data_IF_769751688988
#
_entry.id   IF_769751688988
#
_cell.length_a   1.000
_cell.length_b   1.000
_cell.length_c   1.000
_cell.angle_alpha   90.00
_cell.angle_beta   90.00
_cell.angle_gamma   90.00
#
_symmetry.space_group_name_H-M   'P 1'
#
loop_
_entity.id
_entity.type
_entity.pdbx_description
1 polymer ?
#
# COMPACT_ATOMS: atom_id res chain seq x y z
N UNK A 1 -31.03 83.64 -37.71
CA UNK A 1 -31.34 82.34 -37.29
C UNK A 1 -29.86 81.17 -37.91
N UNK A 2 -28.72 81.08 -36.90
CA UNK A 2 -27.52 80.50 -37.42
C UNK A 2 -27.68 79.20 -36.46
N UNK A 3 -27.37 77.82 -36.94
CA UNK A 3 -27.31 77.06 -36.63
C UNK A 3 -25.89 76.50 -35.94
N UNK A 4 -25.75 76.27 -34.77
CA UNK A 4 -24.11 75.96 -34.96
C UNK A 4 -24.02 74.58 -34.99
N UNK A 5 -23.13 73.90 -35.53
CA UNK A 5 -22.38 72.52 -35.48
C UNK A 5 -21.51 72.69 -34.43
N UNK A 6 -21.69 71.50 -33.17
CA UNK A 6 -20.75 70.97 -32.57
C UNK A 6 -19.89 69.98 -33.16
N UNK A 7 -18.59 70.23 -32.91
CA UNK A 7 -18.02 69.07 -33.72
C UNK A 7 -17.64 68.17 -32.43
N UNK A 8 -17.64 67.33 -32.75
CA UNK A 8 -17.25 65.72 -31.16
C UNK A 8 -16.22 65.41 -32.20
N UNK A 9 -15.10 65.49 -30.71
CA UNK A 9 -13.60 65.34 -31.46
C UNK A 9 -13.74 63.40 -31.47
N UNK A 10 -13.00 63.22 -32.29
CA UNK A 10 -12.62 61.49 -32.40
C UNK A 10 -11.61 60.67 -31.22
N UNK A 11 -12.02 60.11 -30.61
CA UNK A 11 -11.88 59.37 -29.86
C UNK A 11 -11.06 58.37 -30.36
N UNK A 12 -9.45 57.99 -30.15
CA UNK A 12 -8.37 57.77 -30.59
C UNK A 12 -8.62 55.94 -30.33
N UNK A 13 -8.50 55.22 -30.91
CA UNK A 13 -8.49 53.68 -30.75
C UNK A 13 -7.29 53.36 -29.80
N UNK A 14 -7.33 53.46 -28.68
CA UNK A 14 -6.24 53.01 -27.53
C UNK A 14 -6.05 51.01 -28.03
N UNK A 15 -5.11 50.74 -28.68
CA UNK A 15 -4.56 49.35 -29.06
C UNK A 15 -4.00 48.97 -27.60
N UNK A 16 -4.90 47.65 -27.19
CA UNK A 16 -4.57 47.14 -26.18
C UNK A 16 -3.57 45.94 -26.30
N UNK A 17 -2.41 46.54 -26.03
CA UNK A 17 -1.25 45.52 -26.43
C UNK A 17 -1.45 44.69 -25.09
N UNK A 18 -1.45 43.22 -25.82
CA UNK A 18 -1.98 42.25 -24.42
C UNK A 18 -0.70 41.58 -24.61
N UNK A 19 0.28 42.35 -23.35
CA UNK A 19 1.78 41.44 -23.19
C UNK A 19 1.29 39.76 -22.50
N UNK A 20 1.41 38.99 -23.86
CA UNK A 20 1.31 37.33 -23.23
C UNK A 20 2.75 37.57 -22.19
N UNK A 21 2.23 37.38 -20.77
CA UNK A 21 3.34 36.96 -19.85
C UNK A 21 3.46 35.52 -19.97
N UNK A 22 4.43 35.30 -20.22
CA UNK A 22 4.95 33.62 -20.53
C UNK A 22 4.71 33.32 -18.80
N UNK A 23 3.68 32.58 -19.00
CA UNK A 23 3.68 31.20 -17.64
C UNK A 23 4.94 30.89 -17.05
N UNK A 24 5.35 31.23 -16.09
CA UNK A 24 6.75 30.75 -15.87
C UNK A 24 6.71 29.19 -15.63
N UNK A 25 7.61 28.61 -16.00
CA UNK A 25 7.67 26.69 -16.13
C UNK A 25 7.20 26.34 -15.11
N UNK A 26 6.19 25.64 -14.61
CA UNK A 26 5.76 24.76 -13.75
C UNK A 26 7.15 24.39 -13.01
N UNK A 27 7.24 24.41 -11.99
CA UNK A 27 8.70 23.81 -10.97
C UNK A 27 8.36 22.15 -11.47
N UNK A 28 9.86 21.75 -11.79
CA UNK A 28 9.51 20.22 -11.63
C UNK A 28 9.38 19.66 -10.57
N UNK A 29 8.24 19.06 -10.43
CA UNK A 29 8.20 18.37 -9.25
C UNK A 29 9.48 17.32 -8.68
N UNK A 30 9.85 17.41 -7.83
CA UNK A 30 11.34 16.25 -7.34
C UNK A 30 10.46 15.00 -7.40
N UNK A 31 11.50 14.10 -7.84
CA UNK A 31 10.85 12.44 -8.08
C UNK A 31 10.52 11.98 -6.50
N UNK A 32 9.75 11.23 -6.37
CA UNK A 32 9.49 10.90 -4.98
C UNK A 32 10.83 9.49 -4.60
N UNK A 33 11.08 9.86 -3.09
CA UNK A 33 12.12 9.07 -2.32
C UNK A 33 12.05 7.78 -2.72
N UNK A 34 11.01 6.95 -2.61
CA UNK A 34 10.91 5.68 -2.77
C UNK A 34 11.79 5.65 -4.30
N UNK A 35 11.18 6.18 -5.39
CA UNK A 35 11.86 5.66 -6.74
C UNK A 35 12.62 5.86 -6.97
N UNK A 36 13.91 6.87 -6.53
CA UNK A 36 14.91 7.36 -6.15
C UNK A 36 15.77 6.19 -5.98
N UNK A 37 15.46 5.66 -4.62
CA UNK A 37 16.12 4.51 -4.08
C UNK A 37 15.92 3.23 -4.57
N UNK A 38 14.59 3.19 -5.29
CA UNK A 38 14.28 2.05 -6.39
C UNK A 38 15.44 1.71 -7.50
N UNK A 39 15.36 3.07 -8.16
CA UNK A 39 16.61 2.85 -9.01
C UNK A 39 18.22 3.24 -8.97
N UNK A 40 18.28 3.16 -7.66
CA UNK A 40 19.63 3.31 -7.11
C UNK A 40 19.65 1.42 -6.76
N UNK A 41 18.82 0.83 -6.06
CA UNK A 41 19.01 -0.46 -6.17
C UNK A 41 18.58 -1.48 -7.05
N UNK A 42 18.33 -1.05 -8.77
CA UNK A 42 18.88 -1.33 -10.00
C UNK A 42 20.25 -1.47 -10.28
N UNK A 43 20.75 -0.62 -10.06
CA UNK A 43 22.02 -0.14 -9.97
C UNK A 43 23.17 -0.82 -9.27
N UNK A 44 23.20 -1.14 -8.23
CA UNK A 44 23.35 -1.97 -6.90
C UNK A 44 22.94 -3.46 -7.41
N UNK A 45 22.06 -3.80 -7.49
CA UNK A 45 21.70 -5.07 -7.60
C UNK A 45 21.17 -5.76 -9.07
N UNK A 46 21.93 -5.66 -10.30
CA UNK A 46 21.59 -6.04 -11.56
C UNK A 46 20.41 -7.65 -11.78
N UNK A 47 20.77 -8.02 -10.55
CA UNK A 47 19.73 -9.14 -10.89
C UNK A 47 18.30 -9.17 -10.53
N UNK A 48 18.12 -7.74 -9.98
CA UNK A 48 16.66 -7.31 -9.15
C UNK A 48 15.67 -6.43 -10.36
N UNK A 49 16.43 -6.71 -11.61
CA UNK A 49 16.36 -5.03 -12.26
C UNK A 49 14.61 -5.17 -12.69
N UNK A 50 14.02 -6.77 -12.97
CA UNK A 50 12.50 -6.48 -13.60
C UNK A 50 11.64 -6.51 -12.29
N UNK A 51 12.43 -6.89 -10.68
CA UNK A 51 11.36 -6.67 -9.97
C UNK A 51 11.12 -5.10 -9.55
N UNK A 52 12.28 -4.21 -9.79
CA UNK A 52 12.85 -2.93 -9.82
C UNK A 52 11.90 -2.24 -10.65
N UNK A 53 12.06 -2.44 -11.81
CA UNK A 53 10.82 -2.00 -12.69
C UNK A 53 9.65 -2.20 -12.63
N UNK A 54 9.37 -3.41 -12.76
CA UNK A 54 7.88 -3.47 -12.09
C UNK A 54 7.19 -3.07 -10.89
N UNK A 55 8.26 -2.98 -9.39
CA UNK A 55 7.61 -2.12 -8.65
C UNK A 55 7.92 -0.59 -8.39
N UNK A 56 8.65 0.10 -9.48
CA UNK A 56 8.51 1.34 -9.84
C UNK A 56 7.26 1.39 -10.45
N UNK A 57 6.56 0.96 -11.72
CA UNK A 57 5.22 1.05 -11.86
C UNK A 57 4.20 0.83 -11.28
N UNK A 58 4.06 0.16 -10.60
CA UNK A 58 3.42 0.11 -9.20
C UNK A 58 3.03 1.18 -8.42
N UNK A 59 4.38 1.84 -7.77
CA UNK A 59 4.54 2.76 -6.95
C UNK A 59 3.66 4.32 -7.90
N UNK A 60 4.23 4.62 -8.93
CA UNK A 60 3.72 5.40 -9.69
C UNK A 60 2.53 5.50 -10.00
N UNK A 61 1.69 4.38 -10.40
CA UNK A 61 0.66 4.22 -10.59
C UNK A 61 -0.28 4.40 -9.02
N UNK A 62 -0.02 3.35 -8.15
CA UNK A 62 -0.50 3.91 -6.41
C UNK A 62 -0.36 5.05 -6.14
N UNK A 63 0.64 5.45 -6.01
CA UNK A 63 0.49 7.36 -5.55
C UNK A 63 -0.16 8.32 -6.52
N UNK A 64 -1.13 7.96 -8.24
CA UNK A 64 -1.36 8.83 -8.45
C UNK A 64 -2.86 8.84 -8.31
N UNK A 65 -3.30 7.30 -8.19
CA UNK A 65 -4.46 7.22 -7.61
C UNK A 65 -4.60 7.72 -5.96
N UNK A 66 -3.69 7.42 -5.04
CA UNK A 66 -3.47 7.87 -3.82
C UNK A 66 -4.03 9.39 -3.99
N UNK A 67 -3.23 10.13 -4.43
CA UNK A 67 -3.26 11.75 -4.74
C UNK A 67 -4.50 12.36 -5.39
N UNK A 68 -5.74 11.11 -5.40
CA UNK A 68 -6.90 11.71 -5.58
C UNK A 68 -7.95 11.22 -4.94
N UNK A 69 -7.93 9.94 -4.11
CA UNK A 69 -8.52 9.71 -2.92
C UNK A 69 -8.34 10.64 -1.69
N UNK A 70 -9.80 10.97 -1.63
CA UNK A 70 -10.08 12.14 -0.35
C UNK A 70 -9.34 11.27 1.28
N UNK A 71 -9.30 12.25 1.69
CA UNK A 71 -9.14 11.59 3.83
C UNK A 71 -9.92 11.50 3.75
N UNK A 72 -10.31 9.91 4.34
CA UNK A 72 -11.76 9.58 4.96
C UNK A 72 -12.12 10.47 5.94
N UNK A 73 -12.95 11.08 6.40
CA UNK A 73 -13.79 11.54 8.03
C UNK A 73 -13.67 10.32 8.95
N UNK A 74 -13.24 9.77 9.22
CA UNK A 74 -12.84 8.53 10.26
C UNK A 74 -12.80 9.09 12.17
N UNK A 75 -13.83 9.23 12.62
CA UNK A 75 -14.07 10.11 13.47
C UNK A 75 -14.69 8.66 14.53
N UNK A 76 -13.93 7.95 14.63
CA UNK A 76 -14.52 6.31 15.65
C UNK A 76 -14.69 7.05 16.68
N UNK A 77 -15.52 6.46 17.49
CA UNK A 77 -15.80 7.11 19.24
C UNK A 77 -14.82 6.40 20.35
N UNK A 78 -14.10 6.94 21.05
CA UNK A 78 -12.96 5.90 21.62
C UNK A 78 -13.92 5.04 22.39
N UNK A 79 -15.00 5.15 22.92
CA UNK A 79 -15.66 3.73 23.53
C UNK A 79 -15.33 2.55 22.56
N UNK A 80 -16.36 2.82 21.65
CA UNK A 80 -16.33 1.67 19.87
C UNK A 80 -15.13 1.29 20.11
N UNK A 81 -14.09 2.21 19.30
CA UNK A 81 -12.06 1.92 19.15
C UNK A 81 -11.75 0.70 20.77
N UNK A 82 -11.91 1.14 21.56
CA UNK A 82 -11.59 0.47 22.91
C UNK A 82 -12.08 -1.20 22.70
N UNK A 83 -13.17 -1.41 22.36
CA UNK A 83 -14.55 -2.50 22.16
C UNK A 83 -13.69 -2.91 21.40
N UNK A 84 -13.72 -2.61 19.70
CA UNK A 84 -12.89 -3.16 18.74
C UNK A 84 -11.53 -4.08 19.27
N UNK A 85 -10.39 -2.75 19.84
CA UNK A 85 -9.61 -3.00 20.40
C UNK A 85 -9.15 -4.26 21.08
N UNK A 86 -10.32 -4.97 21.81
CA UNK A 86 -10.34 -6.12 23.26
C UNK A 86 -11.37 -6.56 22.13
N UNK A 87 -11.38 -6.76 21.57
CA UNK A 87 -12.39 -7.59 20.48
C UNK A 87 -11.08 -8.59 19.36
N UNK A 88 -10.15 -7.30 19.43
CA UNK A 88 -9.20 -7.85 18.27
C UNK A 88 -10.21 -7.87 16.66
N UNK A 89 -10.91 -6.35 16.71
CA UNK A 89 -11.36 -6.49 15.31
C UNK A 89 -10.58 -4.81 14.69
N UNK A 90 -10.32 -4.76 13.87
CA UNK A 90 -10.31 -3.83 12.94
C UNK A 90 -10.59 -2.45 13.07
N UNK A 91 -10.20 -1.10 13.02
CA UNK A 91 -10.87 0.15 13.05
C UNK A 91 -11.97 0.78 11.67
N UNK A 92 -11.24 0.17 10.75
CA UNK A 92 -12.27 0.61 9.10
C UNK A 92 -12.99 -0.99 8.85
N UNK A 93 -14.40 -0.12 8.54
CA UNK A 93 -15.23 -1.40 7.82
C UNK A 93 -15.34 -1.11 6.29
N UNK A 94 -15.89 -1.79 5.71
CA UNK A 94 -15.38 -1.43 4.05
C UNK A 94 -16.01 -0.36 3.93
N UNK A 95 -17.30 -0.14 4.23
CA UNK A 95 -18.26 1.31 4.12
C UNK A 95 -17.19 2.52 4.54
N UNK A 96 -16.39 2.53 5.17
CA UNK A 96 -15.72 3.23 5.47
C UNK A 96 -14.49 3.89 4.67
N UNK A 97 -14.22 3.18 3.66
CA UNK A 97 -13.57 3.24 2.32
C UNK A 97 -13.79 4.28 1.58
N UNK A 98 -12.97 5.12 1.25
CA UNK A 98 -13.30 6.38 0.72
C UNK A 98 -12.95 5.78 -0.90
N UNK A 99 -14.00 4.85 -1.12
CA UNK A 99 -13.84 3.91 -2.27
C UNK A 99 -14.64 4.67 -3.54
N UNK A 100 -13.70 4.90 -4.71
CA UNK A 100 -14.53 5.39 -6.19
C UNK A 100 -14.74 4.01 -6.77
N UNK A 101 -15.83 3.81 -7.18
CA UNK A 101 -15.80 2.36 -7.97
C UNK A 101 -15.37 2.50 -9.43
N UNK A 102 -15.39 3.66 -10.24
CA UNK A 102 -14.73 3.82 -11.45
C UNK A 102 -12.91 3.91 -11.32
N UNK A 103 -12.59 4.68 -10.14
CA UNK A 103 -11.36 4.59 -9.50
C UNK A 103 -10.58 3.32 -9.67
N UNK A 104 -11.11 2.64 -8.96
CA UNK A 104 -11.13 1.10 -8.15
C UNK A 104 -10.51 0.30 -9.38
N UNK A 105 -12.34 -0.07 -10.73
CA UNK A 105 -11.64 -1.01 -11.90
C UNK A 105 -10.68 0.35 -12.53
N UNK A 106 -10.44 1.11 -12.53
CA UNK A 106 -9.35 1.58 -13.27
C UNK A 106 -7.89 1.05 -13.12
N UNK A 107 -8.00 1.27 -11.62
CA UNK A 107 -6.67 0.65 -10.69
C UNK A 107 -6.52 -0.79 -11.03
N UNK A 108 -7.57 -1.32 -10.55
CA UNK A 108 -7.35 -2.88 -10.90
C UNK A 108 -6.83 -3.37 -12.49
N UNK A 109 -6.96 -2.95 -13.75
CA UNK A 109 -6.86 -2.71 -14.89
C UNK A 109 -5.63 -2.52 -14.77
N UNK A 110 -5.19 -1.91 -14.69
CA UNK A 110 -3.91 -0.80 -14.49
C UNK A 110 -2.76 -1.84 -14.01
N UNK A 111 -2.99 -2.61 -12.83
CA UNK A 111 -2.38 -3.36 -11.79
C UNK A 111 -2.39 -4.06 -12.64
N UNK A 112 -3.45 -4.73 -13.71
CA UNK A 112 -3.41 -5.79 -14.12
C UNK A 112 -2.15 -5.96 -15.48
N UNK A 113 -2.54 -4.99 -16.20
CA UNK A 113 -1.41 -4.86 -17.24
C UNK A 113 0.20 -4.29 -16.96
N UNK A 114 0.20 -4.06 -15.39
CA UNK A 114 1.54 -4.10 -15.05
C UNK A 114 2.30 -5.49 -14.25
N UNK A 115 1.27 -6.34 -14.08
CA UNK A 115 1.48 -7.62 -13.83
C UNK A 115 1.37 -8.57 -15.33
N UNK A 116 0.72 -8.48 -15.91
CA UNK A 116 1.23 -8.74 -17.39
C UNK A 116 2.72 -8.69 -17.85
N UNK A 117 2.40 -7.65 -17.89
CA UNK A 117 3.71 -6.92 -18.65
C UNK A 117 4.81 -7.78 -18.42
N UNK A 118 4.95 -7.76 -17.10
CA UNK A 118 5.92 -8.50 -16.06
C UNK A 118 6.41 -10.04 -16.49
N UNK A 119 5.08 -10.32 -16.59
CA UNK A 119 5.01 -11.88 -16.99
C UNK A 119 4.44 -12.77 -15.43
N UNK A 120 4.12 -11.75 -14.64
CA UNK A 120 3.14 -12.31 -13.41
C UNK A 120 1.78 -12.96 -13.54
N UNK A 121 1.18 -12.94 -14.24
CA UNK A 121 0.11 -13.33 -14.62
C UNK A 121 -0.51 -13.46 -16.67
N UNK A 122 -0.49 -14.64 -16.63
CA UNK A 122 -0.70 -14.75 -18.08
C UNK A 122 -2.09 -13.95 -18.75
N UNK A 123 -1.98 -14.10 -20.17
CA UNK A 123 -3.12 -13.37 -21.11
C UNK A 123 -4.85 -13.62 -20.40
N UNK A 124 -4.74 -15.33 -20.59
CA UNK A 124 -6.05 -15.88 -19.98
C UNK A 124 -6.24 -14.92 -18.55
N UNK A 125 -5.96 -15.36 -17.55
CA UNK A 125 -6.05 -14.22 -15.73
C UNK A 125 -6.08 -12.84 -16.41
N UNK A 126 -5.21 -12.38 -17.52
CA UNK A 126 -5.42 -10.58 -17.57
C UNK A 126 -6.58 -10.63 -18.53
N UNK A 127 -6.82 -11.48 -19.31
CA UNK A 127 -8.63 -10.92 -19.75
C UNK A 127 -9.96 -11.39 -18.85
N UNK A 128 -9.70 -12.33 -17.93
CA UNK A 128 -10.95 -12.42 -17.24
C UNK A 128 -10.48 -11.07 -16.35
N UNK A 129 -9.86 -10.99 -15.66
CA UNK A 129 -9.77 -9.58 -15.03
C UNK A 129 -10.13 -8.48 -15.71
N UNK A 130 -9.97 -8.36 -16.70
CA UNK A 130 -10.55 -7.28 -17.62
C UNK A 130 -11.77 -7.38 -17.82
N UNK A 131 -12.55 -8.27 -18.24
CA UNK A 131 -13.89 -8.43 -18.16
C UNK A 131 -14.38 -8.42 -16.90
N UNK A 132 -14.23 -8.85 -15.79
CA UNK A 132 -14.82 -8.64 -14.26
C UNK A 132 -14.38 -7.42 -13.94
N UNK A 133 -13.74 -6.19 -14.27
CA UNK A 133 -14.00 -4.89 -14.51
C UNK A 133 -14.58 -4.31 -15.25
N UNK A 134 -15.82 -4.83 -16.31
CA UNK A 134 -16.32 -4.22 -17.17
C UNK A 134 -17.96 -4.57 -16.67
N UNK A 135 -18.00 -5.65 -15.85
CA UNK A 135 -19.24 -6.20 -15.64
C UNK A 135 -19.40 -5.10 -14.20
N UNK A 136 -20.88 -4.66 -14.42
CA UNK A 136 -21.33 -3.55 -13.72
C UNK A 136 -20.88 -3.96 -12.12
N UNK A 137 -22.26 -5.53 -12.11
CA UNK A 137 -22.82 -5.82 -10.63
C UNK A 137 -21.51 -6.68 -10.04
N UNK A 138 -20.93 -7.57 -10.69
CA UNK A 138 -19.79 -8.71 -10.42
C UNK A 138 -19.18 -8.24 -9.23
N UNK A 139 -18.01 -7.34 -9.75
CA UNK A 139 -16.83 -7.02 -9.07
C UNK A 139 -17.22 -6.17 -7.47
N UNK A 140 -18.26 -5.59 -7.35
CA UNK A 140 -18.69 -4.93 -6.05
C UNK A 140 -18.51 -6.05 -5.12
N UNK A 141 -19.83 -6.42 -4.70
CA UNK A 141 -19.94 -8.05 -4.12
C UNK A 141 -18.60 -8.56 -3.43
N UNK A 142 -17.81 -9.06 -4.61
CA UNK A 142 -16.43 -9.46 -4.92
C UNK A 142 -15.43 -8.92 -4.06
N UNK A 143 -15.32 -7.70 -3.82
CA UNK A 143 -14.49 -6.85 -3.31
C UNK A 143 -14.81 -6.52 -1.89
N UNK A 144 -16.01 -6.33 -1.37
CA UNK A 144 -16.48 -6.80 -0.07
C UNK A 144 -16.31 -7.40 0.83
N UNK A 145 -16.74 -8.92 -0.58
CA UNK A 145 -16.64 -10.17 0.69
C UNK A 145 -14.91 -10.34 0.86
N UNK A 146 -13.90 -10.04 -0.04
CA UNK A 146 -12.58 -10.16 0.08
C UNK A 146 -12.15 -9.30 1.27
N UNK A 147 -12.80 -7.98 1.31
CA UNK A 147 -12.37 -7.34 2.18
C UNK A 147 -12.78 -8.02 4.00
N UNK A 148 -13.92 -8.13 3.79
CA UNK A 148 -14.49 -8.60 4.91
C UNK A 148 -13.96 -10.38 5.51
N UNK A 149 -14.02 -11.09 4.46
CA UNK A 149 -13.31 -12.28 5.16
C UNK A 149 -11.87 -12.17 5.25
N UNK A 150 -10.89 -11.14 5.21
CA UNK A 150 -9.65 -11.11 5.04
C UNK A 150 -9.20 -10.15 6.73
N UNK A 151 -10.56 -9.40 6.74
CA UNK A 151 -10.68 -8.34 8.19
C UNK A 151 -11.07 -9.36 9.45
N UNK A 152 -10.08 -9.74 10.11
CA UNK A 152 -10.26 -10.30 11.67
C UNK A 152 -10.83 -11.79 11.24
N UNK A 153 -9.44 -12.64 10.73
CA UNK A 153 -9.28 -14.27 10.72
C UNK A 153 -8.51 -14.56 12.05
N UNK A 154 -9.58 -15.46 12.46
CA UNK A 154 -8.95 -16.31 13.99
C UNK A 154 -7.51 -17.13 12.94
N UNK A 155 -6.45 -17.24 13.89
CA UNK A 155 -5.39 -17.47 13.91
C UNK A 155 -5.60 -19.12 13.28
N UNK A 156 -5.06 -19.23 11.96
CA UNK A 156 -5.02 -20.75 11.65
C UNK A 156 -5.39 -21.21 10.96
N UNK A 157 -6.53 -20.23 10.30
CA UNK A 157 -7.82 -20.70 9.07
C UNK A 157 -7.50 -20.13 8.14
N UNK A 158 -7.33 -20.35 6.64
CA UNK A 158 -7.32 -19.19 5.54
C UNK A 158 -8.37 -19.64 5.06
N UNK A 159 -8.94 -18.16 5.39
CA UNK A 159 -10.85 -17.76 4.87
C UNK A 159 -10.85 -17.84 3.13
N UNK A 160 -11.95 -18.85 2.79
CA UNK A 160 -12.06 -18.00 1.26
C UNK A 160 -12.65 -16.76 1.27
N UNK A 161 -11.63 -16.44 0.54
CA UNK A 161 -11.76 -14.70 0.31
C UNK A 161 -12.65 -14.92 -0.73
N UNK A 162 -12.55 -15.27 -1.57
CA UNK A 162 -12.79 -15.15 -3.02
C UNK A 162 -13.82 -15.97 -3.42
N UNK A 163 -15.15 -16.06 -3.95
CA UNK A 163 -15.82 -17.05 -4.71
C UNK A 163 -15.25 -18.18 -5.48
N UNK A 164 -15.57 -18.69 -5.75
CA UNK A 164 -15.62 -19.92 -6.36
C UNK A 164 -15.35 -19.52 -8.01
N UNK A 165 -14.87 -19.77 -8.87
CA UNK A 165 -14.47 -19.15 -10.38
C UNK A 165 -13.96 -18.12 -10.42
N UNK A 166 -13.64 -17.51 -9.05
CA UNK A 166 -13.20 -15.93 -9.25
C UNK A 166 -11.19 -16.26 -9.90
N UNK A 167 -10.84 -15.34 -11.01
CA UNK A 167 -9.51 -14.86 -11.38
C UNK A 167 -8.53 -15.57 -10.71
N UNK A 168 -7.61 -16.37 -10.38
CA UNK A 168 -6.92 -17.19 -9.88
C UNK A 168 -5.94 -16.02 -9.06
N UNK A 169 -4.95 -15.14 -9.78
CA UNK A 169 -4.80 -14.10 -9.59
C UNK A 169 -5.37 -12.60 -8.82
N UNK A 170 -7.21 -12.65 -8.49
CA UNK A 170 -7.21 -11.66 -8.34
C UNK A 170 -6.86 -10.97 -6.77
N UNK A 171 -6.53 -12.24 -6.09
CA UNK A 171 -6.57 -11.58 -4.71
C UNK A 171 -5.25 -10.88 -4.74
N UNK A 172 -4.14 -11.10 -5.43
CA UNK A 172 -2.83 -10.11 -5.39
C UNK A 172 -3.14 -8.77 -6.18
N UNK A 173 -4.22 -8.57 -7.20
CA UNK A 173 -4.88 -7.78 -8.10
C UNK A 173 -5.20 -7.17 -6.87
N UNK A 174 -6.32 -7.17 -6.11
CA UNK A 174 -7.05 -6.36 -5.51
C UNK A 174 -6.27 -6.04 -4.25
N UNK A 175 -5.45 -7.02 -3.57
CA UNK A 175 -4.25 -6.44 -2.63
C UNK A 175 -3.51 -5.32 -3.29
N UNK A 176 -2.80 -5.12 -4.48
CA UNK A 176 -2.07 -4.04 -4.90
C UNK A 176 -3.23 -3.06 -5.35
N UNK A 177 -4.58 -3.32 -5.54
CA UNK A 177 -5.51 -2.07 -6.18
C UNK A 177 -5.92 -1.10 -5.27
N UNK A 178 -6.28 -1.80 -4.20
CA UNK A 178 -6.82 -1.45 -2.84
C UNK A 178 -5.99 -0.64 -1.86
N UNK A 179 -4.58 -0.65 -2.08
CA UNK A 179 -3.20 -0.01 -1.24
C UNK A 179 -3.70 1.23 -1.19
N UNK A 180 -3.84 2.08 -2.17
CA UNK A 180 -4.09 3.61 -2.26
C UNK A 180 -5.12 3.81 -1.40
N UNK A 181 -6.56 3.74 -1.39
CA UNK A 181 -7.71 4.14 -0.53
C UNK A 181 -7.54 3.56 0.70
N UNK A 182 -6.76 2.24 1.19
CA UNK A 182 -6.44 2.02 2.53
C UNK A 182 -5.55 2.57 3.51
N UNK A 183 -4.50 2.89 2.56
CA UNK A 183 -3.42 3.70 2.87
C UNK A 183 -4.10 5.30 3.26
N UNK A 184 -5.04 6.04 2.68
CA UNK A 184 -6.15 7.04 3.26
C UNK A 184 -6.50 6.65 4.43
N UNK A 185 -6.91 5.65 4.66
CA UNK A 185 -8.15 5.22 5.46
C UNK A 185 -6.48 5.38 7.12
N UNK A 186 -5.64 4.66 6.76
CA UNK A 186 -4.11 4.76 7.69
C UNK A 186 -3.62 5.87 7.94
N UNK A 187 -4.05 6.91 7.29
CA UNK A 187 -3.11 8.37 7.41
C UNK A 187 -4.16 8.89 8.31
N UNK A 188 -5.64 8.67 8.08
CA UNK A 188 -6.58 9.18 9.07
C UNK A 188 -6.53 8.93 10.38
N UNK A 189 -6.14 7.57 10.62
CA UNK A 189 -6.37 6.82 12.09
C UNK A 189 -4.87 7.04 12.81
N UNK A 190 -3.92 7.25 12.08
CA UNK A 190 -2.50 6.83 12.72
C UNK A 190 -2.08 7.89 13.68
N UNK A 191 -2.73 9.45 13.51
CA UNK A 191 -2.25 10.35 14.50
C UNK A 191 -2.91 10.13 15.77
N UNK A 192 -3.82 8.86 16.43
CA UNK A 192 -4.22 8.29 17.59
C UNK A 192 -3.39 7.51 18.29
N UNK A 193 -2.63 7.51 19.75
CA UNK A 193 -2.42 6.81 20.17
C UNK A 193 -2.41 5.94 20.76
N UNK A 194 -4.26 6.08 20.01
CA UNK A 194 -4.68 4.03 21.52
C UNK A 194 -4.44 3.11 20.75
N UNK A 195 -3.53 2.41 19.51
CA UNK A 195 -3.29 1.66 18.63
C UNK A 195 -1.60 0.54 19.42
N UNK A 196 -1.04 1.61 20.12
CA UNK A 196 -0.17 1.65 20.68
C UNK A 196 -0.10 0.26 21.52
N UNK A 197 -1.46 -0.06 22.21
CA UNK A 197 -1.75 -1.71 22.84
C UNK A 197 -2.44 -2.56 22.18
N UNK A 198 -2.37 -2.47 20.84
CA UNK A 198 -3.25 -3.25 19.82
C UNK A 198 -3.12 -4.80 20.38
N UNK A 199 -1.42 -5.48 20.71
CA UNK A 199 -1.14 -6.74 20.97
C UNK A 199 -1.69 -8.13 20.01
N UNK A 200 -2.08 -8.03 19.10
CA UNK A 200 -2.63 -9.24 17.99
C UNK A 200 -1.66 -8.43 16.54
N UNK A 201 -0.74 -9.75 16.10
CA UNK A 201 -0.66 -9.56 14.83
C UNK A 201 -0.77 -9.27 13.86
N UNK A 202 -2.19 -9.23 13.19
CA UNK A 202 -2.86 -8.49 11.96
C UNK A 202 -2.87 -6.71 12.80
N UNK A 203 -3.24 -6.50 11.28
CA UNK A 203 -3.17 -4.76 11.63
C UNK A 203 -4.65 -3.71 12.00
N UNK A 204 -4.30 -3.41 13.27
CA UNK A 204 -5.70 -2.90 13.85
C UNK A 204 -6.37 -1.94 12.85
N UNK A 205 -5.90 -1.39 11.72
CA UNK A 205 -6.52 -0.73 10.56
C UNK A 205 -7.43 -0.89 9.73
N UNK A 206 -7.03 -2.43 9.09
CA UNK A 206 -8.15 -3.08 8.00
C UNK A 206 -8.14 -4.60 8.50
N UNK A 207 -7.01 -5.02 9.47
CA UNK A 207 -7.10 -6.47 10.09
C UNK A 207 -6.25 -7.40 8.75
N UNK A 208 -5.69 -6.79 7.82
CA UNK A 208 -4.87 -7.57 6.96
C UNK A 208 -3.40 -7.86 7.91
N UNK A 209 -2.72 -9.46 7.17
CA UNK A 209 -1.60 -9.33 7.69
C UNK A 209 -0.15 -8.54 7.69
N UNK A 210 0.68 -8.71 8.77
CA UNK A 210 1.84 -8.03 8.21
C UNK A 210 2.99 -8.64 6.79
N UNK A 211 3.13 -7.03 5.99
CA UNK A 211 3.88 -7.71 5.43
C UNK A 211 5.66 -7.69 5.37
N UNK A 212 5.84 -6.24 6.40
CA UNK A 212 6.93 -6.35 6.84
C UNK A 212 7.33 -6.03 8.09
N UNK A 213 8.39 -6.28 8.99
CA UNK A 213 8.65 -5.28 10.15
C UNK A 213 9.75 -4.31 10.00
N UNK A 214 10.20 -3.70 11.33
CA UNK A 214 10.87 -2.61 11.29
C UNK A 214 11.37 -2.78 12.57
N UNK A 215 12.67 -3.13 13.79
CA UNK A 215 13.28 -2.98 14.51
C UNK A 215 13.61 -1.82 15.21
N UNK A 216 13.34 -1.07 15.88
CA UNK A 216 13.55 -0.11 16.57
C UNK A 216 14.57 0.62 17.17
N UNK A 217 15.47 1.40 16.84
CA UNK A 217 16.82 2.06 18.19
C UNK A 217 16.38 1.37 19.44
N UNK A 218 15.20 1.27 20.13
CA UNK A 218 14.90 1.04 21.28
C UNK A 218 15.00 -0.51 21.50
N UNK A 219 15.26 -1.43 20.13
CA UNK A 219 14.84 -2.86 20.04
C UNK A 219 13.35 -3.54 20.09
N UNK A 220 12.42 -2.52 20.06
CA UNK A 220 11.08 -2.12 20.03
C UNK A 220 10.48 -3.36 18.31
N UNK A 221 9.42 -3.82 18.46
CA UNK A 221 9.12 -4.42 16.62
C UNK A 221 8.00 -3.57 16.60
N UNK A 222 7.99 -3.01 15.22
CA UNK A 222 7.02 -2.69 14.75
C UNK A 222 6.28 -3.46 13.54
N UNK A 223 5.19 -3.64 13.48
CA UNK A 223 4.98 -4.21 12.10
C UNK A 223 4.28 -3.26 10.85
N UNK A 224 4.87 -4.02 9.64
CA UNK A 224 3.72 -2.80 9.08
C UNK A 224 3.29 -3.44 7.88
N UNK A 225 1.64 -3.21 7.87
CA UNK A 225 0.64 -3.79 7.17
C UNK A 225 0.98 -4.21 5.62
N UNK A 226 0.51 -5.29 4.82
CA UNK A 226 0.75 -5.02 3.12
C UNK A 226 -0.05 -4.34 2.51
N UNK A 227 -1.28 -3.98 3.21
CA UNK A 227 -2.45 -3.86 2.85
C UNK A 227 -2.72 -2.00 2.76
N UNK A 228 -2.90 -1.81 4.11
CA UNK A 228 -2.58 0.00 4.00
C UNK A 228 -1.66 0.49 4.56
N UNK A 229 -0.20 -0.26 4.52
CA UNK A 229 0.77 0.65 5.46
C UNK A 229 1.04 0.96 6.92
N UNK A 230 -0.26 1.14 7.69
CA UNK A 230 -0.50 1.08 8.85
C UNK A 230 1.01 0.24 9.85
N UNK A 231 1.21 1.26 10.61
CA UNK A 231 2.53 0.19 11.67
C UNK A 231 1.50 0.48 13.15
N UNK A 232 2.14 -0.80 14.08
CA UNK A 232 2.00 -0.66 15.12
C UNK A 232 2.57 -1.86 15.74
N UNK A 233 2.79 -1.46 17.25
CA UNK A 233 4.33 -2.53 18.02
C UNK A 233 3.37 -3.86 18.13
N UNK A 234 4.42 -4.57 17.92
CA UNK A 234 4.30 -6.42 18.64
C UNK A 234 5.39 -6.86 19.13
N UNK A 235 5.02 -7.83 20.06
CA UNK A 235 6.12 -8.26 20.83
C UNK A 235 7.37 -8.85 19.59
N UNK A 236 8.57 -8.88 19.72
CA UNK A 236 9.78 -9.06 19.36
C UNK A 236 10.23 -10.47 18.81
N UNK A 237 9.61 -11.24 20.05
CA UNK A 237 9.80 -12.91 19.98
C UNK A 237 8.39 -13.45 19.70
N UNK A 238 6.84 -13.10 19.38
CA UNK A 238 6.11 -13.31 19.18
C UNK A 238 5.52 -13.32 17.53
N UNK A 239 5.58 -14.52 17.37
CA UNK A 239 5.14 -15.01 16.25
C UNK A 239 3.80 -14.11 15.93
N UNK A 240 3.39 -13.06 14.73
CA UNK A 240 2.12 -12.74 14.04
C UNK A 240 1.28 -13.48 13.46
N UNK A 241 1.61 -14.81 13.25
CA UNK A 241 0.90 -15.68 12.07
C UNK A 241 0.00 -16.33 13.26
N UNK A 242 0.70 -16.74 14.19
CA UNK A 242 0.81 -18.17 15.29
C UNK A 242 0.16 -17.86 16.62
N UNK A 243 0.93 -16.53 17.11
CA UNK A 243 1.04 -16.24 18.35
C UNK A 243 2.12 -16.91 19.46
N UNK A 244 2.80 -17.62 18.65
CA UNK A 244 4.02 -18.30 19.14
C UNK A 244 4.93 -17.90 19.90
N UNK A 245 5.29 -17.99 20.57
CA UNK A 245 6.48 -16.99 21.47
C UNK A 245 7.61 -17.58 22.63
N UNK A 246 7.59 -18.97 21.95
CA UNK A 246 8.80 -19.93 21.97
C UNK A 246 10.13 -19.54 21.38
N UNK A 247 10.66 -18.72 21.76
CA UNK A 247 12.37 -18.15 21.29
C UNK A 247 12.95 -19.37 20.62
N UNK A 248 13.29 -20.74 21.09
CA UNK A 248 13.32 -21.62 20.64
C UNK A 248 12.60 -22.56 19.33
N UNK A 249 12.03 -22.45 18.99
CA UNK A 249 11.06 -21.68 17.91
C UNK A 249 10.65 -20.88 17.05
N UNK A 250 11.78 -19.97 17.02
CA UNK A 250 11.75 -19.13 16.14
C UNK A 250 13.35 -19.09 15.47
N UNK A 251 13.66 -19.42 14.12
CA UNK A 251 14.84 -19.13 13.14
C UNK A 251 14.82 -18.06 12.56
N UNK A 252 16.44 -17.15 13.06
CA UNK A 252 16.68 -16.19 12.22
C UNK A 252 17.61 -16.09 11.30
N UNK A 253 17.54 -15.47 10.51
CA UNK A 253 18.93 -15.51 10.04
C UNK A 253 18.78 -13.46 8.94
N UNK A 254 20.27 -13.37 9.01
CA UNK A 254 20.27 -12.01 8.15
C UNK A 254 21.04 -11.67 7.20
N UNK A 255 21.24 -10.44 6.43
CA UNK A 255 22.53 -10.20 5.76
C UNK A 255 23.25 -9.43 6.17
N UNK A 256 24.58 -10.05 5.53
CA UNK A 256 26.05 -9.30 6.15
C UNK A 256 26.13 -8.38 6.57
N UNK A 257 25.39 -7.23 6.19
CA UNK A 257 25.39 -6.40 6.84
C UNK A 257 24.55 -5.59 8.09
N UNK A 258 23.72 -6.59 8.01
CA UNK A 258 22.78 -6.56 9.20
C UNK A 258 21.41 -5.74 8.87
N UNK A 259 21.31 -5.33 8.02
CA UNK A 259 20.72 -4.05 7.77
C UNK A 259 19.07 -5.23 7.52
N UNK A 260 18.50 -6.16 7.12
CA UNK A 260 17.64 -6.92 7.01
C UNK A 260 17.64 -8.30 8.09
N UNK A 261 16.76 -8.54 8.37
CA UNK A 261 16.93 -10.13 8.63
C UNK A 261 15.00 -10.59 8.33
N UNK A 262 15.10 -12.11 9.09
CA UNK A 262 14.36 -13.27 8.18
C UNK A 262 13.57 -13.52 10.25
N UNK A 263 12.87 -13.38 10.49
CA UNK A 263 12.05 -13.84 11.78
C UNK A 263 11.21 -15.36 11.15
N UNK A 264 11.71 -16.48 11.15
CA UNK A 264 10.71 -17.62 10.66
C UNK A 264 10.07 -18.44 12.07
N UNK A 265 9.05 -18.92 11.87
CA UNK A 265 8.39 -19.48 13.32
C UNK A 265 8.62 -20.98 12.71
N UNK A 266 9.11 -21.76 13.88
CA UNK A 266 9.04 -23.28 13.52
C UNK A 266 7.66 -24.14 13.51
N UNK A 267 6.64 -23.16 13.97
CA UNK A 267 5.30 -23.85 14.70
C UNK A 267 4.61 -23.95 13.60
N UNK A 268 4.57 -22.34 12.81
CA UNK A 268 3.05 -22.12 11.73
C UNK A 268 4.00 -22.16 10.30
N UNK A 269 5.47 -22.31 10.03
CA UNK A 269 6.14 -22.52 9.31
C UNK A 269 6.26 -21.23 8.13
N UNK A 270 5.63 -20.03 8.89
CA UNK A 270 5.58 -18.85 8.37
C UNK A 270 7.19 -18.33 8.47
N UNK A 271 7.11 -16.91 7.97
CA UNK A 271 8.19 -16.07 8.19
C UNK A 271 8.26 -14.24 7.93
N UNK A 272 8.91 -13.77 8.65
CA UNK A 272 8.53 -12.01 8.12
C UNK A 272 9.83 -11.38 7.96
N UNK A 273 10.12 -10.46 7.27
CA UNK A 273 11.07 -9.86 6.93
C UNK A 273 10.96 -9.01 8.10
N UNK A 274 12.24 -8.40 8.18
CA UNK A 274 12.54 -6.69 8.95
C UNK A 274 13.80 -5.89 8.57
N UNK A 275 13.25 -4.71 8.74
CA UNK A 275 14.20 -3.60 8.60
C UNK A 275 14.72 -3.06 10.30
N UNK A 276 16.07 -3.06 9.94
CA UNK A 276 16.96 -3.23 11.51
C UNK A 276 17.74 -1.47 10.96
N UNK A 277 16.59 -0.96 11.86
CA UNK A 277 16.76 0.65 11.92
C UNK A 277 17.95 0.99 13.17
N UNK A 278 18.32 0.11 13.65
CA UNK A 278 19.51 0.29 14.87
C UNK A 278 21.12 0.88 14.23
N UNK A 279 21.22 0.36 13.01
CA UNK A 279 21.99 0.78 12.13
C UNK A 279 22.01 1.70 10.81
N UNK A 280 20.59 2.04 10.40
CA UNK A 280 20.06 1.85 9.02
C UNK A 280 20.17 3.70 8.88
N UNK A 281 20.46 3.77 7.89
CA UNK A 281 20.82 5.87 7.09
C UNK A 281 19.44 6.15 6.91
N UNK A 282 18.53 5.40 6.80
CA UNK A 282 17.51 5.89 6.48
C UNK A 282 15.83 4.89 7.10
N UNK A 283 14.87 5.66 7.07
CA UNK A 283 13.60 5.37 7.25
C UNK A 283 13.56 3.83 6.19
N UNK A 284 12.77 3.02 7.12
CA UNK A 284 12.26 2.19 6.34
C UNK A 284 11.10 2.31 4.87
N UNK A 285 11.25 1.97 4.39
CA UNK A 285 10.11 2.04 2.65
C UNK A 285 10.17 1.19 2.41
N UNK A 286 9.06 0.26 2.90
CA UNK A 286 8.59 -1.27 2.41
C UNK A 286 8.59 -1.48 0.65
N UNK A 287 7.98 -0.74 0.22
CA UNK A 287 8.04 -0.39 -1.47
C UNK A 287 9.53 -0.53 -1.94
N UNK A 288 11.01 -0.18 -1.58
CA UNK A 288 12.05 -0.12 -1.79
C UNK A 288 12.50 -1.90 -1.10
N UNK A 289 12.18 -1.91 0.05
CA UNK A 289 12.67 -3.20 1.12
C UNK A 289 12.40 -4.14 0.94
N UNK A 290 11.21 -4.47 0.44
CA UNK A 290 10.37 -5.34 -0.17
C UNK A 290 11.01 -6.26 -0.77
N UNK A 291 11.61 -5.47 -2.15
CA UNK A 291 12.25 -5.71 -2.90
C UNK A 291 13.57 -6.01 -2.90
N UNK A 292 14.04 -5.68 -2.24
CA UNK A 292 15.70 -5.52 -1.79
C UNK A 292 15.99 -7.19 -0.88
N UNK A 293 14.77 -7.41 -0.34
CA UNK A 293 14.80 -8.49 0.45
C UNK A 293 14.34 -9.48 -0.53
N UNK A 294 14.15 -9.57 -1.75
CA UNK A 294 13.98 -11.13 -2.47
C UNK A 294 15.04 -12.14 -2.69
N UNK A 295 16.03 -12.07 -2.32
CA UNK A 295 16.65 -13.10 -1.76
C UNK A 295 16.86 -13.54 -0.50
N UNK A 296 15.91 -12.90 0.67
CA UNK A 296 16.02 -13.72 1.79
C UNK A 296 14.31 -14.14 1.77
N UNK A 297 13.60 -14.11 0.70
CA UNK A 297 12.62 -14.52 0.29
C UNK A 297 12.32 -15.85 -0.25
N UNK A 298 13.52 -16.09 -1.11
CA UNK A 298 14.54 -17.47 -1.38
C UNK A 298 15.22 -18.55 -0.84
N UNK A 299 15.71 -17.78 0.16
CA UNK A 299 16.60 -18.55 1.58
C UNK A 299 15.26 -18.62 2.69
N UNK A 300 13.97 -18.26 2.63
CA UNK A 300 13.35 -19.16 3.69
C UNK A 300 12.80 -20.06 2.91
N UNK A 301 12.37 -19.61 1.77
CA UNK A 301 10.93 -20.89 0.64
C UNK A 301 12.21 -22.02 0.35
N UNK A 302 13.50 -21.76 -0.25
CA UNK A 302 14.48 -23.14 0.58
C UNK A 302 14.99 -23.74 1.51
N UNK A 303 14.12 -23.07 3.14
CA UNK A 303 14.33 -23.78 4.12
C UNK A 303 12.73 -24.50 4.63
N UNK A 304 11.51 -24.06 3.68
CA UNK A 304 10.34 -24.58 3.75
C UNK A 304 9.58 -23.79 4.77
N UNK A 305 9.73 -22.70 4.83
CA UNK A 305 8.57 -21.48 5.36
C UNK A 305 7.94 -20.64 4.23
N UNK A 306 7.14 -20.42 4.75
CA UNK A 306 6.00 -19.19 3.97
C UNK A 306 5.83 -18.26 4.09
N UNK A 307 6.05 -17.31 3.18
CA UNK A 307 5.57 -15.71 3.50
C UNK A 307 4.53 -15.11 2.78
#
# INVERSE_FOLDING_TARGET
MSRHCINRPRLAEARYNRVVTERPPRPVRAEPREIVELKQLKVTSPELADAVDMQVALVEMQRRVQGRVPLPRLQPDDLWLAAQQQAGRPAVRFADIPLDWSDLRLTLRQTADILARFGHIDRTEHEKVVALTREGNALEPMVEQWYVASSGVEPGTPPERLPEGAPESLELLLLLSMRPFLARCSEALIPRPDFGNWGHGHCPVCGWEPEFAVVLPSGDRRLICGRCTAQWEHGIHTCPFCDNDDRSQVTSFATRDGRYRVYACDVCRRYLKAYDARSASRPVMVSVDSIATLPLDAAAQQRGYEG
#
